data_IF_794462920739
#
_entry.id   IF_794462920739
#
_cell.length_a   1.000
_cell.length_b   1.000
_cell.length_c   1.000
_cell.angle_alpha   90.00
_cell.angle_beta   90.00
_cell.angle_gamma   90.00
#
_symmetry.space_group_name_H-M   'P 1'
#
loop_
_entity.id
_entity.type
_entity.pdbx_description
1 polymer ?
#
# COMPACT_ATOMS: atom_id res chain seq x y z
N UNK A 1 -7.36 29.59 5.00
CA UNK A 1 -7.13 29.20 3.74
C UNK A 1 -6.05 27.95 3.89
N UNK A 2 -6.73 27.22 3.76
CA UNK A 2 -5.52 25.86 3.77
C UNK A 2 -4.48 25.95 2.39
N UNK A 3 -3.40 25.79 2.56
CA UNK A 3 -2.45 25.48 1.55
C UNK A 3 -2.68 24.36 1.23
N UNK A 4 -2.49 24.11 -0.21
CA UNK A 4 -2.51 22.95 -1.20
C UNK A 4 -0.97 21.85 -0.52
N UNK A 5 -1.42 20.26 0.19
CA UNK A 5 -0.17 19.54 0.25
C UNK A 5 0.70 19.86 -1.00
N UNK A 6 1.81 19.76 -0.58
CA UNK A 6 2.82 19.54 -1.24
C UNK A 6 3.07 18.18 -1.92
N UNK A 7 2.62 17.51 -3.76
CA UNK A 7 2.57 16.61 -4.11
C UNK A 7 3.73 15.72 -4.13
N UNK A 8 4.50 15.79 -3.48
CA UNK A 8 5.82 15.19 -2.52
C UNK A 8 5.70 14.02 -1.28
N UNK A 9 4.39 14.46 -1.03
CA UNK A 9 4.12 13.91 0.38
C UNK A 9 3.34 12.52 -0.51
N UNK A 10 2.92 12.52 -1.46
CA UNK A 10 1.73 11.27 -1.68
C UNK A 10 2.85 10.29 -2.73
N UNK A 11 4.37 10.52 -3.12
CA UNK A 11 5.41 9.97 -3.62
C UNK A 11 5.69 8.37 -3.10
N UNK A 12 5.39 8.11 -1.71
CA UNK A 12 5.71 7.27 -1.07
C UNK A 12 5.38 5.86 -1.93
N UNK A 13 4.11 5.79 -2.32
CA UNK A 13 3.44 4.82 -3.46
C UNK A 13 2.24 5.30 -4.40
N UNK A 14 2.81 5.67 -5.45
CA UNK A 14 1.82 7.06 -6.26
C UNK A 14 0.82 6.22 -6.84
N UNK A 15 0.87 4.90 -7.46
CA UNK A 15 0.08 4.40 -8.52
C UNK A 15 -0.51 3.13 -8.25
N UNK A 16 -1.43 2.25 -8.79
CA UNK A 16 -2.10 1.66 -8.68
C UNK A 16 -1.52 0.15 -8.86
N UNK A 17 -0.53 0.34 -9.68
CA UNK A 17 0.32 -0.87 -10.02
C UNK A 17 1.71 -1.26 -9.33
N UNK A 18 1.94 -0.24 -8.75
CA UNK A 18 2.96 -0.19 -7.44
C UNK A 18 2.28 -1.20 -6.40
N UNK A 19 1.29 -0.57 -5.69
CA UNK A 19 0.38 -1.98 -5.28
C UNK A 19 0.35 -3.00 -5.17
N UNK A 20 0.39 -3.48 -6.61
CA UNK A 20 0.28 -5.06 -6.83
C UNK A 20 2.35 -5.51 -7.16
N UNK A 21 2.84 -4.24 -6.95
CA UNK A 21 4.22 -4.99 -7.24
C UNK A 21 4.65 -5.31 -5.46
N UNK A 22 4.41 -4.48 -4.69
CA UNK A 22 4.22 -4.98 -3.24
C UNK A 22 4.10 -5.71 -2.73
N UNK A 23 2.85 -6.52 -2.84
CA UNK A 23 2.36 -7.63 -3.25
C UNK A 23 2.97 -8.71 -3.41
N UNK A 24 3.42 -8.37 -4.47
CA UNK A 24 4.70 -9.19 -5.71
C UNK A 24 5.67 -9.55 -4.41
N UNK A 25 6.27 -8.46 -4.51
CA UNK A 25 7.22 -8.84 -3.21
C UNK A 25 7.52 -9.18 -2.13
N UNK A 26 6.42 -9.48 -1.60
CA UNK A 26 5.79 -10.01 0.03
C UNK A 26 6.08 -11.22 -0.11
N UNK A 27 5.16 -11.74 -1.50
CA UNK A 27 4.82 -12.76 -1.65
C UNK A 27 6.17 -13.50 -2.00
N UNK A 28 6.90 -13.12 -3.05
CA UNK A 28 8.20 -13.54 -3.87
C UNK A 28 9.07 -13.66 -2.24
N UNK A 29 9.49 -12.81 -1.29
CA UNK A 29 9.90 -13.02 0.00
C UNK A 29 9.68 -13.42 1.15
N UNK A 30 8.44 -14.15 0.85
CA UNK A 30 7.61 -15.32 1.47
C UNK A 30 7.50 -14.64 3.01
N UNK A 31 6.94 -13.33 2.75
CA UNK A 31 6.40 -12.30 3.94
C UNK A 31 5.63 -13.42 5.10
N UNK A 32 5.71 -13.23 6.03
CA UNK A 32 5.21 -14.18 7.34
C UNK A 32 3.79 -13.65 7.75
N UNK A 33 3.07 -12.52 7.18
CA UNK A 33 1.66 -12.47 7.31
C UNK A 33 1.76 -11.26 5.70
N UNK A 34 0.73 -11.39 5.38
CA UNK A 34 0.04 -10.61 4.03
C UNK A 34 -1.58 -10.44 4.09
N UNK A 35 -1.94 -9.34 4.23
CA UNK A 35 -3.30 -9.13 4.14
C UNK A 35 -3.24 -8.18 3.21
N UNK A 36 -4.18 -7.95 2.41
CA UNK A 36 -4.89 -6.95 1.19
C UNK A 36 -6.27 -6.89 1.68
N UNK A 37 -6.87 -5.87 1.36
CA UNK A 37 -8.45 -5.11 1.18
C UNK A 37 -8.01 -4.87 -0.32
N UNK A 38 -9.17 -4.85 -0.55
CA UNK A 38 -9.45 -4.35 -2.00
C UNK A 38 -10.81 -3.57 -2.23
N UNK A 39 -10.87 -2.76 -2.85
CA UNK A 39 -12.14 -1.95 -3.62
C UNK A 39 -12.96 -3.17 -4.48
N UNK A 40 -14.41 -3.30 -4.03
CA UNK A 40 -15.19 -4.67 -4.56
C UNK A 40 -15.80 -4.23 -6.10
N UNK A 41 -15.49 -2.52 -6.20
CA UNK A 41 -15.88 -2.11 -7.76
C UNK A 41 -14.59 -2.19 -8.49
N UNK A 42 -13.61 -1.60 -8.25
CA UNK A 42 -12.35 -1.45 -8.90
C UNK A 42 -11.32 -2.51 -8.90
N UNK A 43 -11.78 -2.95 -7.94
CA UNK A 43 -10.44 -4.55 -7.78
C UNK A 43 -9.11 -4.37 -7.60
N UNK A 44 -8.80 -2.75 -7.24
CA UNK A 44 -7.16 -2.53 -6.76
C UNK A 44 -7.45 -2.76 -5.02
N UNK A 45 -6.19 -2.77 -4.78
CA UNK A 45 -6.11 -3.06 -2.94
C UNK A 45 -6.27 -1.46 -2.68
N UNK A 46 -6.77 -1.37 -1.44
CA UNK A 46 -7.39 -0.31 -1.14
C UNK A 46 -6.01 -0.23 0.50
N UNK A 47 -5.63 -1.22 1.01
CA UNK A 47 -4.62 -1.45 2.52
C UNK A 47 -4.07 -2.88 2.09
N UNK A 48 -2.95 -2.42 2.66
CA UNK A 48 -1.85 -3.89 2.53
C UNK A 48 -1.16 -3.86 3.82
N UNK A 49 -0.93 -5.12 4.65
CA UNK A 49 -0.30 -5.16 5.59
C UNK A 49 0.58 -6.62 5.27
N UNK A 50 1.74 -6.13 5.73
CA UNK A 50 3.16 -7.16 5.25
C UNK A 50 4.00 -7.15 6.28
N UNK A 51 3.96 -8.26 6.99
CA UNK A 51 4.77 -8.83 8.09
C UNK A 51 6.03 -9.62 7.84
N UNK A 52 7.26 -9.22 7.82
CA UNK A 52 8.35 -10.29 7.35
C UNK A 52 8.50 -11.24 8.30
N UNK A 53 8.37 -10.98 9.68
CA UNK A 53 8.94 -12.13 10.81
C UNK A 53 7.69 -11.67 12.08
N UNK A 54 7.87 -13.03 12.50
CA UNK A 54 6.76 -13.15 13.89
C UNK A 54 6.51 -12.09 14.93
N UNK A 55 8.35 -11.11 14.82
CA UNK A 55 8.45 -10.39 15.97
C UNK A 55 8.25 -9.24 15.68
N UNK A 56 7.58 -8.01 16.24
CA UNK A 56 6.37 -7.29 15.94
C UNK A 56 7.43 -6.11 15.45
N UNK A 57 8.58 -5.66 16.20
CA UNK A 57 8.92 -4.98 16.16
C UNK A 57 10.22 -3.81 15.41
N UNK A 58 10.48 -4.02 14.08
CA UNK A 58 11.98 -3.61 13.58
C UNK A 58 11.53 -3.92 11.44
N UNK A 59 10.62 -5.16 11.64
CA UNK A 59 10.19 -5.58 9.87
C UNK A 59 8.59 -5.65 9.16
N UNK A 60 7.80 -4.88 10.07
CA UNK A 60 6.27 -4.55 9.41
C UNK A 60 6.66 -3.86 8.30
N UNK A 61 5.73 -3.56 7.32
CA UNK A 61 5.78 -2.77 6.02
C UNK A 61 3.76 -2.73 6.38
N UNK A 62 3.70 -1.28 6.88
CA UNK A 62 2.27 -0.88 6.65
C UNK A 62 1.47 0.22 5.22
N UNK A 63 0.87 -0.37 4.40
CA UNK A 63 0.39 0.76 3.36
C UNK A 63 -0.99 0.97 3.29
N UNK A 64 -0.95 1.84 3.78
CA UNK A 64 -2.48 2.39 3.50
C UNK A 64 -3.35 3.48 2.88
N UNK A 65 -3.92 3.51 1.51
CA UNK A 65 -4.36 4.35 0.74
C UNK A 65 -5.01 5.33 1.00
N UNK A 66 -5.18 6.27 0.74
CA UNK A 66 -5.89 7.63 1.27
C UNK A 66 -6.47 8.45 0.20
N UNK A 67 -7.52 9.00 -0.67
CA UNK A 67 -7.62 9.51 -1.43
C UNK A 67 -7.16 9.24 -2.96
N UNK A 68 -7.49 7.92 -3.75
CA UNK A 68 -6.94 7.86 -4.87
C UNK A 68 -7.98 8.53 -5.59
N UNK A 69 -7.56 9.37 -6.57
CA UNK A 69 -8.16 10.31 -7.55
C UNK A 69 -8.27 9.43 -8.86
N UNK A 70 -9.23 8.98 -9.82
CA UNK A 70 -9.13 8.47 -10.75
C UNK A 70 -9.08 9.20 -11.63
N UNK A 71 -7.99 9.46 -12.31
CA UNK A 71 -8.53 10.47 -13.75
C UNK A 71 -8.55 9.90 -14.74
N UNK A 72 -9.74 10.43 -15.40
CA UNK A 72 -10.77 9.93 -16.51
C UNK A 72 -10.40 10.60 -17.85
#
# INVERSE_FOLDING_TARGET
>A
MGQPVDPVYFTAFNTVPELFDAIEDAIARNAYRLDAKYDRKLGYPTEITIDYSAQQADEGQYISIQNLEVIR
#
